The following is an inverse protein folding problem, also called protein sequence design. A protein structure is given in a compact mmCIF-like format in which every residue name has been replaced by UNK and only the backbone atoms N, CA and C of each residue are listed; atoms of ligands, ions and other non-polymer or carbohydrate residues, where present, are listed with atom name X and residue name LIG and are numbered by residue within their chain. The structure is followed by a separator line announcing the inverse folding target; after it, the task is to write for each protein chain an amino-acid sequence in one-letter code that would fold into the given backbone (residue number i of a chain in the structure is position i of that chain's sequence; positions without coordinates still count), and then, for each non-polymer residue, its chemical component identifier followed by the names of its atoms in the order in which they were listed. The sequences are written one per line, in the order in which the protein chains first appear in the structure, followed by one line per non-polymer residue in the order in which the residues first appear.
data_IF_957947748887
#
_entry.id   IF_957947748887
#
_cell.length_a   1.000
_cell.length_b   1.000
_cell.length_c   1.000
_cell.angle_alpha   90.00
_cell.angle_beta   90.00
_cell.angle_gamma   90.00
#
_symmetry.space_group_name_H-M   'P 1'
#
loop_
_entity.id
_entity.type
_entity.pdbx_description
1 polymer ?
#
# COMPACT_ATOMS: atom_id res chain seq x y z
N UNK A 1 -14.05 19.04 5.14
CA UNK A 1 -12.76 18.91 4.21
C UNK A 1 -13.08 17.58 3.51
N UNK A 2 -12.88 17.07 2.78
CA UNK A 2 -12.98 16.13 1.53
C UNK A 2 -11.91 14.90 2.20
N UNK A 3 -12.14 14.02 2.56
CA UNK A 3 -10.97 12.47 2.58
C UNK A 3 -10.70 13.00 1.92
N UNK A 4 -9.03 12.44 2.30
CA UNK A 4 -7.90 12.08 1.44
C UNK A 4 -8.37 10.39 0.85
N UNK A 5 -9.11 10.06 0.43
CA UNK A 5 -9.80 8.83 -0.51
C UNK A 5 -10.60 8.83 -1.40
N UNK A 6 -10.64 8.36 -2.52
CA UNK A 6 -11.52 7.99 -4.07
C UNK A 6 -11.95 7.13 -3.82
N UNK A 7 -13.50 6.71 -4.76
CA UNK A 7 -14.00 5.38 -4.79
C UNK A 7 -13.35 4.84 -5.26
N UNK A 8 -12.57 4.44 -6.13
CA UNK A 8 -11.81 3.26 -6.74
C UNK A 8 -10.83 3.21 -5.58
N UNK A 9 -10.16 3.26 -4.56
CA UNK A 9 -9.44 3.04 -3.95
C UNK A 9 -9.95 2.06 -2.85
N UNK A 10 -11.13 2.40 -2.08
CA UNK A 10 -11.73 1.74 -1.23
C UNK A 10 -12.13 0.60 -1.09
N UNK A 11 -12.40 -0.34 -2.03
CA UNK A 11 -12.59 -1.55 -2.06
C UNK A 11 -10.93 -2.26 -2.00
N UNK A 12 -9.89 -1.76 -2.56
CA UNK A 12 -8.46 -2.36 -2.58
C UNK A 12 -8.14 -1.91 -1.39
N UNK A 13 -8.75 -0.98 -0.33
CA UNK A 13 -8.35 -0.68 0.90
C UNK A 13 -8.83 -1.77 2.14
N UNK A 14 -9.92 -1.76 1.70
CA UNK A 14 -10.82 -2.54 2.73
C UNK A 14 -10.36 -4.09 2.81
N UNK A 15 -10.20 -4.84 1.70
CA UNK A 15 -9.46 -5.76 1.27
C UNK A 15 -8.82 -6.38 1.83
N UNK A 16 -7.15 -5.54 1.47
CA UNK A 16 -6.11 -5.32 2.15
C UNK A 16 -5.86 -5.56 3.46
N UNK A 17 -7.09 -4.01 3.75
CA UNK A 17 -6.50 -3.44 5.15
C UNK A 17 -7.57 -4.73 6.48
N UNK A 18 -8.05 -5.59 5.73
CA UNK A 18 -9.23 -6.28 7.04
C UNK A 18 -7.93 -7.60 7.03
N UNK A 19 -7.84 -7.92 5.90
CA UNK A 19 -6.91 -9.66 5.55
C UNK A 19 -5.62 -8.80 7.06
N UNK A 20 -4.75 -7.73 6.40
CA UNK A 20 -3.93 -7.80 7.38
C UNK A 20 -4.19 -7.42 8.82
N UNK A 21 -4.64 -6.28 9.45
CA UNK A 21 -5.72 -6.34 10.24
C UNK A 21 -5.73 -7.69 11.62
N UNK A 22 -6.73 -8.41 10.61
CA UNK A 22 -6.75 -9.76 11.22
C UNK A 22 -5.70 -10.37 11.29
N UNK A 23 -5.07 -10.68 10.09
CA UNK A 23 -3.56 -11.28 10.62
C UNK A 23 -2.94 -10.86 11.97
N UNK A 24 -2.46 -9.51 11.80
CA UNK A 24 -2.04 -9.03 13.09
C UNK A 24 -3.00 -9.47 14.46
N UNK A 25 -4.28 -9.22 14.59
CA UNK A 25 -4.57 -9.33 15.63
C UNK A 25 -4.58 -10.91 16.01
N UNK A 26 -4.29 -11.94 14.93
CA UNK A 26 -4.38 -13.00 15.37
C UNK A 26 -2.40 -13.54 16.03
N UNK A 27 -1.55 -12.84 15.53
CA UNK A 27 -0.60 -12.82 15.67
C UNK A 27 -0.19 -11.78 17.50
N UNK A 28 -1.32 -11.68 18.14
CA UNK A 28 -0.38 -10.76 19.12
C UNK A 28 -0.43 -11.71 20.59
N UNK A 29 -1.47 -12.85 20.71
CA UNK A 29 -0.94 -14.08 21.26
C UNK A 29 -0.24 -15.26 21.04
N UNK A 30 1.05 -15.05 19.91
CA UNK A 30 0.84 -16.51 19.65
C UNK A 30 2.79 -16.57 20.97
N UNK A 31 2.39 -17.70 21.03
CA UNK A 31 2.75 -18.58 22.27
C UNK A 31 4.60 -18.24 21.61
N UNK A 32 5.53 -19.31 22.65
CA UNK A 32 6.90 -18.95 22.37
C UNK A 32 7.42 -19.98 21.11
N UNK A 33 6.65 -21.13 20.58
CA UNK A 33 6.90 -22.01 19.79
C UNK A 33 6.55 -21.91 18.08
N UNK A 34 5.74 -20.81 18.36
CA UNK A 34 5.02 -19.62 17.26
C UNK A 34 5.42 -18.53 16.84
N UNK A 35 6.13 -18.12 18.02
CA UNK A 35 7.25 -16.88 17.77
C UNK A 35 8.60 -17.29 17.18
N UNK A 36 8.84 -18.57 17.62
CA UNK A 36 10.17 -19.29 17.12
C UNK A 36 10.17 -19.26 15.44
N UNK A 37 8.70 -20.30 15.26
CA UNK A 37 8.75 -20.94 14.23
C UNK A 37 9.02 -19.76 13.38
N UNK A 38 7.61 -18.72 13.15
CA UNK A 38 8.08 -17.24 12.56
C UNK A 38 9.19 -16.28 12.23
N UNK A 39 10.11 -16.37 13.24
CA UNK A 39 11.06 -15.84 13.46
C UNK A 39 12.30 -16.31 12.85
N UNK A 40 12.36 -17.58 13.14
CA UNK A 40 13.08 -18.57 12.59
C UNK A 40 13.02 -18.70 10.85
N UNK A 41 11.86 -18.65 10.29
CA UNK A 41 11.42 -18.63 8.94
C UNK A 41 11.79 -17.01 8.14
N UNK A 42 11.39 -15.95 8.82
CA UNK A 42 12.08 -15.09 8.80
C UNK A 42 13.32 -14.41 8.72
N UNK A 43 14.53 -15.55 9.22
CA UNK A 43 15.28 -14.82 9.95
C UNK A 43 16.64 -15.51 9.05
N UNK A 44 15.88 -16.98 8.18
CA UNK A 44 16.50 -17.83 7.70
C UNK A 44 16.94 -16.78 5.95
N UNK A 45 15.59 -16.01 5.88
CA UNK A 45 16.36 -15.05 4.44
C UNK A 45 16.58 -13.99 4.99
N UNK A 46 16.38 -12.91 5.95
CA UNK A 46 16.94 -11.62 6.34
C UNK A 46 17.95 -12.03 7.74
N UNK A 47 18.99 -12.16 7.71
CA UNK A 47 19.93 -12.21 8.91
C UNK A 47 19.87 -11.43 9.81
N UNK A 48 19.73 -10.48 9.10
CA UNK A 48 19.86 -9.09 10.35
C UNK A 48 18.75 -9.17 11.41
N UNK A 49 17.77 -10.02 10.86
CA UNK A 49 16.82 -10.42 12.28
C UNK A 49 17.01 -11.56 13.18
N UNK A 50 17.96 -11.79 13.12
CA UNK A 50 18.62 -12.92 13.74
C UNK A 50 19.19 -12.15 15.04
N UNK A 51 19.53 -10.70 15.40
CA UNK A 51 19.40 -10.45 16.77
C UNK A 51 18.25 -10.00 17.67
N UNK A 52 17.06 -9.63 16.69
CA UNK A 52 15.91 -9.76 17.87
C UNK A 52 15.33 -10.98 18.06
N UNK A 53 14.98 -10.71 19.36
CA UNK A 53 14.11 -11.86 19.95
C UNK A 53 12.86 -12.66 19.54
N UNK A 54 12.72 -13.69 19.39
CA UNK A 54 11.87 -14.12 18.40
C UNK A 54 10.33 -13.42 19.06
N UNK A 55 10.46 -13.60 20.38
CA UNK A 55 9.03 -12.76 20.71
C UNK A 55 8.87 -11.35 20.34
N UNK A 56 9.96 -10.81 20.10
CA UNK A 56 10.14 -9.58 20.00
C UNK A 56 9.41 -9.25 18.80
N UNK A 57 10.36 -10.23 17.68
CA UNK A 57 10.02 -10.12 16.58
C UNK A 57 8.63 -9.81 16.09
N UNK A 58 7.67 -11.03 16.54
CA UNK A 58 6.28 -10.93 16.27
C UNK A 58 5.33 -10.44 17.22
N UNK A 59 5.80 -9.67 17.96
CA UNK A 59 5.12 -8.26 18.82
C UNK A 59 4.97 -7.39 17.47
N UNK A 60 6.63 -7.00 17.53
CA UNK A 60 6.94 -6.08 16.39
C UNK A 60 5.99 -6.09 15.04
N UNK A 61 5.81 -7.50 14.38
CA UNK A 61 5.42 -7.67 13.13
C UNK A 61 3.57 -8.02 13.54
N UNK A 62 2.96 -8.15 14.48
CA UNK A 62 1.71 -7.91 14.99
C UNK A 62 1.26 -6.80 14.80
N UNK A 63 2.22 -5.95 15.39
CA UNK A 63 1.71 -4.33 15.88
C UNK A 63 1.53 -3.39 14.50
N UNK A 64 3.06 -4.05 13.56
CA UNK A 64 3.00 -3.16 12.38
C UNK A 64 2.24 -3.48 11.69
N UNK A 65 1.37 -5.02 11.06
CA UNK A 65 0.21 -5.14 10.86
C UNK A 65 -1.48 -4.60 11.03
N UNK A 66 -1.53 -4.94 12.34
CA UNK A 66 -2.78 -3.99 12.89
C UNK A 66 -2.37 -2.11 12.72
N UNK A 67 -0.98 -1.91 12.84
CA UNK A 67 -1.04 -0.32 12.47
C UNK A 67 -1.55 -0.18 11.05
N UNK A 68 -0.90 -0.95 9.75
CA UNK A 68 -0.69 -1.15 8.63
C UNK A 68 -2.28 -1.19 8.33
N UNK A 69 -2.69 -2.45 8.79
CA UNK A 69 -4.59 -2.19 8.43
C UNK A 69 -5.52 -1.94 8.77
N UNK A 70 -5.04 -0.82 10.20
CA UNK A 70 -6.32 -0.10 10.71
C UNK A 70 -6.08 1.74 9.68
N UNK A 71 -4.54 1.67 9.17
CA UNK A 71 -4.43 2.80 8.68
C UNK A 71 -5.16 2.27 6.84
N UNK A 72 -5.09 1.44 6.36
CA UNK A 72 -5.71 0.99 5.34
C UNK A 72 -7.06 1.32 5.79
N UNK A 73 -8.16 1.08 6.27
CA UNK A 73 -9.20 0.92 6.46
C UNK A 73 -9.88 2.17 7.38
N UNK A 74 -8.80 3.21 7.92
CA UNK A 74 -9.22 4.31 8.27
C UNK A 74 -8.86 5.21 6.99
N UNK A 75 -9.84 6.21 6.78
CA UNK A 75 -10.18 7.44 5.61
C UNK A 75 -9.17 8.23 5.53
N UNK A 76 -8.59 8.62 6.62
CA UNK A 76 -7.65 9.42 7.01
C UNK A 76 -6.57 9.74 6.52
N UNK A 77 -5.66 8.76 5.91
CA UNK A 77 -4.43 7.80 5.94
C UNK A 77 -4.58 8.44 4.11
N UNK A 78 -3.67 9.59 3.99
CA UNK A 78 -3.30 10.00 2.63
C UNK A 78 -3.12 8.44 2.10
N UNK A 79 -3.98 8.87 0.43
CA UNK A 79 -4.11 6.95 -0.38
C UNK A 79 -2.17 6.71 -1.26
N UNK A 80 -1.75 7.87 -0.76
CA UNK A 80 0.07 7.60 -1.58
C UNK A 80 0.73 7.21 -0.10
N UNK A 81 0.44 7.50 0.91
CA UNK A 81 1.32 7.23 2.40
C UNK A 81 0.75 5.28 2.75
N UNK A 82 -0.88 5.83 2.40
CA UNK A 82 -1.34 3.93 2.83
C UNK A 82 -0.61 2.53 1.63
N UNK A 83 -0.59 3.63 0.04
CA UNK A 83 0.37 2.68 -0.81
C UNK A 83 1.27 2.23 -0.51
N UNK A 84 1.92 3.20 0.12
CA UNK A 84 3.79 3.19 0.06
C UNK A 84 4.05 2.17 1.34
N UNK A 85 3.10 2.66 2.05
CA UNK A 85 3.07 1.93 3.43
C UNK A 85 2.90 -0.05 3.39
N UNK A 86 1.73 -0.23 2.16
CA UNK A 86 1.55 -1.44 2.14
C UNK A 86 2.46 -2.07 1.06
N UNK A 87 3.00 -1.37 0.15
CA UNK A 87 4.08 -1.81 -1.02
C UNK A 87 5.23 -2.24 -0.06
N UNK A 88 5.84 -1.17 0.51
CA UNK A 88 7.41 -1.75 1.76
C UNK A 88 6.81 -3.16 2.45
N UNK A 89 5.98 -3.44 2.62
CA UNK A 89 5.43 -4.38 3.84
C UNK A 89 4.91 -5.54 3.10
N UNK A 90 4.70 -5.68 1.87
CA UNK A 90 4.09 -6.58 1.11
C UNK A 90 5.39 -6.87 -0.08
N UNK A 91 6.01 -5.92 -0.14
CA UNK A 91 7.81 -6.21 -0.55
C UNK A 91 8.60 -6.82 -0.08
N UNK A 92 8.48 -7.00 1.67
CA UNK A 92 9.04 -7.63 2.41
C UNK A 92 8.76 -9.12 2.51
N UNK A 93 7.27 -9.33 2.46
CA UNK A 93 6.33 -10.58 2.11
C UNK A 93 7.19 -11.38 0.69
N UNK A 94 7.34 -10.61 -0.44
CA UNK A 94 7.26 -10.91 -1.69
C UNK A 94 9.09 -11.11 -1.66
N UNK A 95 10.02 -10.49 -0.72
CA UNK A 95 11.44 -10.54 -0.61
C UNK A 95 11.58 -11.94 -0.14
N UNK A 96 10.64 -12.55 1.05
CA UNK A 96 10.59 -14.03 1.41
C UNK A 96 9.86 -14.91 0.45
N UNK A 97 9.21 -14.94 -0.55
CA UNK A 97 8.85 -15.47 -1.55
C UNK A 97 9.98 -15.86 -2.38
N UNK A 98 10.42 -14.70 -2.63
CA UNK A 98 11.69 -14.67 -3.67
C UNK A 98 12.73 -15.27 -3.08
N UNK A 99 13.40 -15.07 -2.11
CA UNK A 99 14.91 -15.64 -1.50
C UNK A 99 14.87 -16.57 -0.64
N UNK A 100 13.69 -17.16 -0.24
CA UNK A 100 13.70 -18.46 0.35
C UNK A 100 13.68 -19.78 -0.55
N UNK A 101 14.46 -20.12 0.12
CA UNK A 101 14.93 -21.72 -0.82
C UNK A 101 13.25 -22.70 -0.61
N UNK A 102 12.86 -23.23 -1.90
CA UNK A 102 11.82 -23.98 -2.04
C UNK A 102 10.99 -23.49 -2.74
N UNK A 103 10.64 -22.37 -2.25
CA UNK A 103 9.43 -21.86 -2.64
C UNK A 103 9.49 -21.38 -4.37
N UNK A 104 9.86 -21.52 -4.89
CA UNK A 104 9.95 -21.52 -6.26
C UNK A 104 10.61 -22.29 -7.12
N UNK A 105 10.43 -23.07 -7.79
CA UNK A 105 10.40 -24.20 -9.26
C UNK A 105 11.52 -23.83 -9.59
N UNK A 106 12.22 -25.22 -9.54
CA UNK A 106 13.61 -24.78 -10.27
C UNK A 106 13.89 -24.05 -11.36
N UNK A 107 14.68 -22.89 -11.97
CA UNK A 107 14.83 -21.77 -12.66
C UNK A 107 13.35 -21.09 -13.14
N UNK A 108 12.65 -21.05 -12.36
CA UNK A 108 11.44 -20.37 -12.60
C UNK A 108 11.15 -19.37 -11.20
N UNK A 109 10.08 -18.23 -11.70
CA UNK A 109 9.49 -17.77 -11.14
C UNK A 109 8.09 -17.77 -10.10
N UNK A 110 7.86 -19.27 -10.86
CA UNK A 110 6.55 -19.86 -10.52
C UNK A 110 6.68 -20.77 -9.05
N UNK A 111 5.84 -20.54 -8.52
CA UNK A 111 5.73 -21.01 -7.00
C UNK A 111 5.57 -22.28 -7.00
N UNK A 112 6.23 -23.08 -5.95
CA UNK A 112 5.67 -24.22 -5.25
C UNK A 112 4.61 -24.25 -4.47
N UNK A 113 4.07 -25.92 -4.08
CA UNK A 113 3.17 -25.42 -3.13
C UNK A 113 3.31 -25.34 -1.54
N UNK A 114 4.73 -25.00 -1.61
CA UNK A 114 4.74 -24.40 0.33
C UNK A 114 5.05 -22.86 -0.37
N UNK A 115 5.49 -22.55 -1.30
CA UNK A 115 5.81 -20.98 -1.87
C UNK A 115 4.45 -20.22 -2.10
N UNK A 116 3.41 -21.15 -2.35
CA UNK A 116 1.93 -20.59 -3.44
C UNK A 116 1.51 -19.49 -1.98
N UNK A 117 1.58 -19.80 -0.65
CA UNK A 117 1.24 -19.19 0.65
C UNK A 117 1.91 -18.02 0.65
N UNK A 118 2.84 -17.45 0.24
CA UNK A 118 3.65 -16.13 0.30
C UNK A 118 3.72 -15.72 -1.46
N UNK A 119 3.11 -16.48 -2.26
CA UNK A 119 2.84 -15.34 -3.84
C UNK A 119 1.94 -14.76 -4.06
N UNK A 120 0.83 -15.29 -3.34
CA UNK A 120 -0.43 -14.36 -3.12
C UNK A 120 -0.26 -12.88 -2.68
N UNK A 121 0.48 -12.83 -1.93
CA UNK A 121 1.29 -11.30 -1.56
C UNK A 121 1.51 -10.66 -2.55
N UNK A 122 1.45 -10.66 -3.59
CA UNK A 122 1.92 -9.98 -4.65
C UNK A 122 0.82 -9.34 -5.16
N UNK A 123 -0.21 -9.88 -5.07
CA UNK A 123 -1.65 -8.70 -5.20
C UNK A 123 -1.67 -7.85 -4.61
N UNK A 124 -0.92 -8.13 -3.10
CA UNK A 124 -0.80 -6.96 -1.79
C UNK A 124 0.25 -5.49 -2.50
N UNK A 125 1.00 -6.29 -2.78
CA UNK A 125 2.53 -4.82 -4.05
C UNK A 125 1.62 -4.33 -4.91
N UNK A 126 0.95 -5.39 -5.63
CA UNK A 126 0.37 -4.44 -6.84
C UNK A 126 -0.95 -3.49 -6.52
N UNK A 127 -1.25 -3.78 -5.46
CA UNK A 127 -2.71 -2.51 -4.51
C UNK A 127 -1.99 -1.41 -4.13
N UNK A 128 -0.69 -2.08 -3.50
CA UNK A 128 0.31 -0.60 -2.56
C UNK A 128 1.15 0.41 -3.86
N UNK A 129 1.36 -0.43 -4.56
CA UNK A 129 1.53 0.47 -6.14
C UNK A 129 0.75 1.07 -7.12
N UNK A 130 -0.52 0.66 -6.89
CA UNK A 130 -1.96 1.15 -7.39
C UNK A 130 -2.27 2.33 -6.83
N UNK A 131 -1.92 2.54 -5.47
CA UNK A 131 -2.78 3.33 -4.55
C UNK A 131 -1.54 4.23 -4.40
N UNK A 132 -0.16 4.23 -4.79
CA UNK A 132 0.48 4.94 -4.90
C UNK A 132 0.54 5.81 -5.96
N UNK A 133 0.64 5.28 -6.89
CA UNK A 133 0.46 5.82 -8.56
C UNK A 133 -1.13 7.11 -8.36
N UNK A 134 -2.16 6.36 -8.03
CA UNK A 134 -2.81 7.14 -7.69
C UNK A 134 -2.81 8.31 -7.20
N UNK A 135 -2.16 8.43 -5.74
CA UNK A 135 -2.07 9.04 -4.85
C UNK A 135 -1.34 10.41 -5.53
N UNK A 136 -0.39 9.65 -6.56
CA UNK A 136 0.22 10.98 -6.98
C UNK A 136 -0.17 11.46 -8.50
N UNK A 137 -0.96 10.96 -9.27
CA UNK A 137 -2.08 11.12 -10.27
C UNK A 137 -3.30 12.37 -9.84
N UNK A 138 -4.15 11.99 -9.16
CA UNK A 138 -5.53 12.43 -7.90
C UNK A 138 -4.71 13.99 -7.25
N UNK A 139 -3.61 13.97 -6.84
CA UNK A 139 -2.97 15.44 -6.44
C UNK A 139 -3.21 16.42 -7.57
N UNK A 140 -3.19 16.31 -8.77
CA UNK A 140 -3.60 17.25 -9.90
C UNK A 140 -4.96 17.71 -9.03
N UNK A 141 -4.74 19.60 -8.95
CA UNK A 141 -6.11 19.68 -8.51
C UNK A 141 -7.44 19.56 -9.47
N UNK A 142 -8.24 18.76 -8.85
CA UNK A 142 -9.54 18.31 -9.98
C UNK A 142 -9.80 19.98 -10.61
N UNK A 143 -9.67 20.67 -11.52
CA UNK A 143 -10.04 21.79 -12.05
C UNK A 143 -11.56 21.44 -11.83
N UNK A 144 -12.27 22.05 -10.85
CA UNK A 144 -13.20 22.00 -10.70
C UNK A 144 -14.52 22.62 -11.87
N UNK A 145 -15.04 21.98 -13.06
CA UNK A 145 -16.19 22.68 -13.59
C UNK A 145 -16.17 24.10 -13.21
N UNK A 146 -16.77 24.72 -12.04
CA UNK A 146 -16.55 25.58 -11.74
C UNK A 146 -15.30 26.56 -12.11
N UNK A 147 -14.25 26.31 -11.55
CA UNK A 147 -12.97 27.02 -12.08
C UNK A 147 -13.00 26.70 -13.16
N UNK A 148 -12.28 26.26 -13.69
CA UNK A 148 -12.53 25.92 -15.13
C UNK A 148 -13.44 26.96 -16.28
N UNK A 149 -14.61 27.34 -15.74
CA UNK A 149 -15.91 28.05 -16.32
C UNK A 149 -15.51 29.58 -16.02
N UNK A 150 -14.96 30.01 -14.72
CA UNK A 150 -14.58 30.91 -14.52
C UNK A 150 -13.18 31.25 -15.08
N UNK A 151 -12.65 30.62 -15.30
CA UNK A 151 -10.82 30.95 -15.90
C UNK A 151 -11.45 30.93 -17.65
N UNK A 152 -12.43 30.00 -18.02
CA UNK A 152 -12.63 30.43 -19.56
C UNK A 152 -13.34 31.76 -19.62
N UNK A 153 -14.24 31.97 -18.74
CA UNK A 153 -15.13 33.62 -18.84
C UNK A 153 -14.01 34.74 -18.91
N UNK A 154 -13.19 34.47 -17.76
CA UNK A 154 -12.19 36.03 -17.89
C UNK A 154 -11.29 35.81 -19.01
N UNK A 155 -10.67 34.32 -19.25
CA UNK A 155 -9.96 34.43 -20.63
C UNK A 155 -10.69 35.18 -22.26
N UNK A 156 -12.15 34.67 -21.91
CA UNK A 156 -13.05 35.43 -23.29
C UNK A 156 -13.41 36.86 -23.00
N UNK A 157 -13.47 36.97 -21.64
CA UNK A 157 -13.64 38.56 -21.69
C UNK A 157 -12.26 39.79 -21.58
N UNK A 158 -10.81 38.59 -21.68
CA UNK A 158 -9.55 39.50 -22.11
C UNK A 158 -9.75 39.55 -23.40
N UNK A 159 -10.19 38.22 -24.61
CA UNK A 159 -9.79 38.43 -25.45
C UNK A 159 -10.85 39.72 -26.37
N UNK A 160 -12.35 39.82 -25.54
CA UNK A 160 -13.10 40.37 -26.08
C UNK A 160 -12.54 41.99 -26.03
N UNK A 161 -11.75 42.31 -24.69
CA UNK A 161 -11.14 43.72 -24.69
C UNK A 161 -10.32 43.81 -25.55
N UNK A 162 -8.92 43.02 -25.65
CA UNK A 162 -8.11 42.80 -26.60
C UNK A 162 -8.35 43.71 -27.93
N UNK A 163 -9.73 42.59 -28.62
CA UNK A 163 -10.17 42.67 -30.13
C UNK A 163 -10.94 44.23 -29.69
N UNK A 164 -11.77 44.80 -28.80
CA UNK A 164 -12.15 46.08 -28.88
C UNK A 164 -10.97 47.12 -28.87
N UNK A 165 -9.85 46.75 -28.83
CA UNK A 165 -8.73 47.64 -28.52
C UNK A 165 -7.79 47.94 -30.33
N UNK A 166 -8.09 46.90 -30.48
CA UNK A 166 -7.66 46.62 -31.81
C UNK A 166 -8.27 47.28 -33.28
N UNK A 167 -9.55 46.56 -33.13
CA UNK A 167 -10.64 47.95 -33.54
C UNK A 167 -10.85 49.00 -33.60
N UNK A 168 -10.19 49.63 -32.76
CA UNK A 168 -9.81 51.36 -32.31
C UNK A 168 -8.62 52.16 -32.82
#
# INVERSE_FOLDING_TARGET
MGLPITLSEIAPRISAGAFILNSGLGKRGADADAAAGMHGFAASTYPFLKSVAPQQFVQGLATTEIVLGAALLTPFVPTFAAGAALTAFSGGLLGLYLKTPGMRKPGSLAPTEQGLSLAKDSWLVGIGIGLMTRGLIERRPRVTVRKADKRARKQARRAAREARRSAR
#
